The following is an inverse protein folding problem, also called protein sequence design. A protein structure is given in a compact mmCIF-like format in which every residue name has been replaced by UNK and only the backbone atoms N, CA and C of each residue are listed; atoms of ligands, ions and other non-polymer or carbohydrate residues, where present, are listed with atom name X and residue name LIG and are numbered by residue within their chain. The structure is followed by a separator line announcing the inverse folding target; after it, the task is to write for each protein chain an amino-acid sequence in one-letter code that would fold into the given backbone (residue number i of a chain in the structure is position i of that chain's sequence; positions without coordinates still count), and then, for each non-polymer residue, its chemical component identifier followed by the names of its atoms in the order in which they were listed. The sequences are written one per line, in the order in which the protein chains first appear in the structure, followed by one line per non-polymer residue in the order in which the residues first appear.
data_IF_684194919887
#
_entry.id   IF_684194919887
#
_cell.length_a   1.000
_cell.length_b   1.000
_cell.length_c   1.000
_cell.angle_alpha   90.00
_cell.angle_beta   90.00
_cell.angle_gamma   90.00
#
_symmetry.space_group_name_H-M   'P 1'
#
loop_
_entity.id
_entity.type
_entity.pdbx_description
1 polymer ?
#
# COMPACT_ATOMS: atom_id res chain seq x y z
N UNK A 1 30.10 -9.51 17.20
CA UNK A 1 30.06 -7.91 17.33
C UNK A 1 30.16 -7.39 16.75
N UNK A 2 29.52 -6.73 15.27
CA UNK A 2 29.15 -6.10 14.21
C UNK A 2 28.00 -5.36 14.15
N UNK A 3 28.59 -4.31 14.43
CA UNK A 3 26.95 -3.54 14.54
C UNK A 3 26.10 -3.55 13.76
N UNK A 4 24.44 -3.84 13.94
CA UNK A 4 23.54 -3.05 13.47
C UNK A 4 22.60 -1.88 14.53
N UNK A 5 23.31 -1.10 13.75
CA UNK A 5 23.33 0.53 14.60
C UNK A 5 22.52 1.25 13.23
N UNK A 6 21.07 1.37 13.90
CA UNK A 6 20.52 2.31 13.26
C UNK A 6 20.65 3.90 12.91
N UNK A 7 20.60 4.29 11.51
CA UNK A 7 20.23 5.81 11.12
C UNK A 7 20.63 5.43 9.56
N UNK A 8 18.92 6.19 9.49
CA UNK A 8 19.11 6.98 8.00
C UNK A 8 20.04 6.57 6.90
N UNK A 9 19.64 5.73 5.72
CA UNK A 9 20.13 5.81 4.27
C UNK A 9 19.12 6.39 3.20
N UNK A 10 19.74 7.18 3.13
CA UNK A 10 17.99 8.00 1.98
C UNK A 10 18.72 6.73 0.71
N UNK A 11 17.46 6.54 -0.08
CA UNK A 11 17.39 6.03 -1.34
C UNK A 11 17.61 5.61 -2.26
N UNK A 12 18.96 4.31 -1.94
CA UNK A 12 19.85 3.71 -2.89
C UNK A 12 19.80 2.38 -2.51
N UNK A 13 19.54 1.82 -1.20
CA UNK A 13 20.02 0.60 -0.96
C UNK A 13 18.67 -0.29 -0.45
N UNK A 14 17.39 -0.17 -0.96
CA UNK A 14 16.13 -1.06 -0.59
C UNK A 14 15.25 -1.46 -1.99
N UNK A 15 15.42 -0.76 -2.86
CA UNK A 15 14.72 -0.84 -4.32
C UNK A 15 15.51 -2.31 -5.22
N UNK A 16 16.70 -2.18 -5.10
CA UNK A 16 17.53 -3.31 -5.16
C UNK A 16 17.16 -4.65 -4.32
N UNK A 17 17.11 -4.55 -3.34
CA UNK A 17 16.84 -5.82 -2.59
C UNK A 17 15.17 -6.25 -2.55
N UNK A 18 14.35 -5.54 -2.70
CA UNK A 18 13.31 -5.52 -2.88
C UNK A 18 12.65 -6.41 -4.23
N UNK A 19 13.61 -5.81 -5.39
CA UNK A 19 13.59 -6.25 -6.67
C UNK A 19 14.49 -7.79 -6.85
N UNK A 20 15.23 -7.84 -6.12
CA UNK A 20 15.95 -9.09 -5.71
C UNK A 20 14.97 -10.80 -4.90
N UNK A 21 14.60 -9.71 -4.45
CA UNK A 21 13.55 -10.47 -2.92
C UNK A 21 12.54 -11.04 -4.02
N UNK A 22 11.64 -10.16 -4.92
CA UNK A 22 10.19 -10.23 -5.39
C UNK A 22 10.83 -11.40 -6.73
N UNK A 23 12.49 -11.23 -7.16
CA UNK A 23 12.30 -12.47 -8.41
C UNK A 23 12.51 -13.55 -7.96
N UNK A 24 12.87 -13.77 -6.66
CA UNK A 24 12.96 -15.34 -5.89
C UNK A 24 11.53 -15.42 -6.01
N UNK A 25 10.99 -14.91 -4.86
CA UNK A 25 9.54 -15.08 -4.90
C UNK A 25 9.03 -15.69 -6.65
N UNK A 26 8.92 -14.58 -7.47
CA UNK A 26 8.47 -14.83 -8.63
C UNK A 26 8.64 -15.77 -9.19
N UNK A 27 9.61 -16.61 -9.18
CA UNK A 27 10.25 -17.57 -9.98
C UNK A 27 9.64 -19.02 -9.05
N UNK A 28 8.66 -19.26 -8.16
CA UNK A 28 7.75 -20.04 -7.50
C UNK A 28 6.26 -20.14 -7.54
N UNK A 29 6.21 -18.57 -7.92
CA UNK A 29 4.61 -18.43 -7.89
C UNK A 29 4.27 -17.38 -9.09
N UNK A 30 3.09 -17.85 -9.45
CA UNK A 30 2.08 -17.09 -10.11
C UNK A 30 1.90 -15.68 -9.65
N UNK A 31 1.53 -14.71 -8.62
CA UNK A 31 1.43 -14.15 -7.89
C UNK A 31 2.26 -13.92 -7.19
N UNK A 32 2.80 -12.47 -6.77
CA UNK A 32 3.66 -11.85 -5.43
C UNK A 32 3.23 -10.98 -5.07
N UNK A 33 2.53 -10.88 -4.08
CA UNK A 33 2.44 -9.41 -3.52
C UNK A 33 3.25 -9.18 -2.16
N UNK A 34 3.70 -8.02 -2.28
CA UNK A 34 4.62 -7.18 -1.10
C UNK A 34 4.01 -6.26 -0.71
N UNK A 35 4.18 -6.33 0.49
CA UNK A 35 3.70 -5.40 1.87
C UNK A 35 4.96 -4.81 1.80
N UNK A 36 4.52 -3.20 2.11
CA UNK A 36 5.59 -2.44 2.54
C UNK A 36 5.35 -1.73 3.63
N UNK A 37 6.41 -1.68 4.46
CA UNK A 37 5.97 -0.55 5.79
C UNK A 37 6.82 0.99 5.21
N UNK A 38 6.10 1.60 4.87
CA UNK A 38 6.90 3.12 4.76
C UNK A 38 6.21 4.26 3.93
N UNK A 39 6.82 5.65 4.18
CA UNK A 39 6.15 6.81 4.26
C UNK A 39 6.73 7.62 4.98
N UNK A 40 5.51 8.79 4.90
CA UNK A 40 5.56 9.83 6.18
C UNK A 40 4.35 9.53 7.00
N UNK A 41 4.10 9.49 8.44
CA UNK A 41 2.88 9.82 9.21
C UNK A 41 2.09 11.21 8.70
N UNK A 42 0.77 10.99 8.34
CA UNK A 42 0.14 11.83 8.13
C UNK A 42 0.03 12.44 6.43
N UNK A 43 0.95 12.07 5.79
CA UNK A 43 1.07 12.40 4.81
C UNK A 43 0.27 11.99 3.52
N UNK A 44 -0.76 12.77 2.81
CA UNK A 44 -1.73 11.57 1.82
C UNK A 44 -1.28 11.38 0.53
N UNK A 45 0.10 12.07 0.27
CA UNK A 45 0.84 11.81 -0.96
C UNK A 45 1.70 10.54 -0.55
N UNK A 46 2.16 10.24 -1.80
CA UNK A 46 3.71 9.15 -1.25
C UNK A 46 4.65 9.46 -1.75
N UNK A 47 5.83 9.08 -0.97
CA UNK A 47 7.07 9.95 -1.42
C UNK A 47 7.73 9.24 -1.99
N UNK A 48 8.81 9.71 -2.89
CA UNK A 48 9.95 9.19 -3.28
C UNK A 48 10.28 7.58 -2.92
N UNK A 49 10.60 7.79 -1.87
CA UNK A 49 11.18 5.93 -1.48
C UNK A 49 10.17 5.51 -1.69
N UNK A 50 9.13 5.57 -0.97
CA UNK A 50 7.48 4.57 -1.37
C UNK A 50 7.29 4.44 -2.69
N UNK A 51 7.65 5.37 -3.67
CA UNK A 51 7.49 4.84 -4.96
C UNK A 51 8.03 4.22 -6.03
N UNK A 52 9.48 4.33 -5.21
CA UNK A 52 10.78 4.07 -5.78
C UNK A 52 10.33 2.33 -5.61
N UNK A 53 10.44 1.84 -4.70
CA UNK A 53 10.55 0.64 -4.05
C UNK A 53 9.31 -0.20 -4.40
N UNK A 54 8.36 0.57 -4.53
CA UNK A 54 6.96 -0.13 -5.13
C UNK A 54 6.93 -0.55 -6.51
N UNK A 55 7.74 1.03 -7.68
CA UNK A 55 7.72 0.40 -9.09
C UNK A 55 9.26 -0.49 -8.99
N UNK A 56 9.97 -0.58 -8.29
CA UNK A 56 10.87 -1.66 -7.97
C UNK A 56 10.63 -3.12 -7.78
N UNK A 57 9.41 -2.92 -7.06
CA UNK A 57 8.91 -4.19 -6.54
C UNK A 57 7.67 -4.58 -8.06
N UNK A 58 6.93 -4.20 -8.68
CA UNK A 58 6.15 -4.42 -9.94
C UNK A 58 6.94 -4.61 -11.38
N UNK A 59 8.36 -3.98 -11.32
CA UNK A 59 9.25 -4.21 -12.08
C UNK A 59 10.20 -5.51 -12.01
N UNK A 60 10.63 -5.63 -11.01
CA UNK A 60 10.79 -7.24 -10.36
C UNK A 60 9.69 -8.58 -10.96
N UNK A 61 8.49 -8.23 -10.83
CA UNK A 61 7.24 -9.15 -11.09
C UNK A 61 6.51 -9.32 -10.39
N UNK A 62 6.02 -8.14 -9.12
CA UNK A 62 5.48 -8.22 -8.30
C UNK A 62 3.90 -7.78 -9.18
N UNK A 63 2.97 -8.80 -8.41
CA UNK A 63 1.27 -8.33 -8.90
C UNK A 63 0.63 -7.27 -8.28
N UNK A 64 1.10 -7.09 -6.46
CA UNK A 64 0.30 -6.31 -6.36
C UNK A 64 1.73 -5.49 -5.12
N UNK A 65 1.64 -4.51 -4.69
CA UNK A 65 2.17 -3.74 -3.62
C UNK A 65 0.98 -3.21 -2.83
N UNK A 66 0.87 -3.45 -1.49
CA UNK A 66 0.23 -3.31 -0.38
C UNK A 66 1.14 -2.07 0.98
N UNK A 67 1.06 -1.14 0.69
CA UNK A 67 1.69 -0.24 1.63
C UNK A 67 0.52 0.22 3.10
N UNK A 68 1.57 0.96 4.10
CA UNK A 68 1.05 0.70 5.28
C UNK A 68 2.06 1.99 6.24
N UNK A 69 1.92 2.67 7.04
CA UNK A 69 2.80 3.49 7.50
C UNK A 69 1.53 4.83 7.80
N UNK A 70 1.67 5.48 6.62
CA UNK A 70 1.43 6.51 6.92
C UNK A 70 0.04 7.04 7.95
N UNK A 71 -0.26 6.08 7.91
CA UNK A 71 -2.01 6.06 8.99
C UNK A 71 -2.80 7.31 8.32
N UNK A 72 -3.01 7.21 6.86
CA UNK A 72 -3.78 7.50 6.26
C UNK A 72 -4.10 6.96 5.36
N UNK A 73 -5.06 7.72 3.94
CA UNK A 73 -5.36 7.23 2.77
C UNK A 73 -4.42 7.60 1.99
N UNK A 74 -3.80 6.92 1.18
CA UNK A 74 -2.98 7.15 -0.22
C UNK A 74 -3.49 6.51 -1.38
N UNK A 75 -3.16 7.11 -2.71
CA UNK A 75 -4.17 6.68 -3.93
C UNK A 75 -3.57 5.35 -4.02
N UNK A 76 -4.58 4.80 -5.03
CA UNK A 76 -3.80 3.55 -5.74
C UNK A 76 -3.49 3.76 -7.07
N UNK A 77 -2.40 3.10 -7.39
CA UNK A 77 -2.06 3.46 -8.61
C UNK A 77 -1.94 1.59 -9.66
N UNK A 78 -2.57 1.95 -10.69
CA UNK A 78 -1.96 1.02 -11.46
C UNK A 78 -0.69 1.47 -12.11
N UNK A 79 0.22 0.23 -12.26
CA UNK A 79 2.07 0.75 -12.74
C UNK A 79 2.02 -0.91 -13.52
N UNK A 80 2.21 -0.74 -14.84
CA UNK A 80 2.20 -1.47 -15.60
C UNK A 80 1.35 -2.75 -15.62
N UNK A 81 1.67 -3.65 -15.11
CA UNK A 81 1.10 -5.28 -15.42
C UNK A 81 0.30 -5.48 -13.27
N UNK A 82 0.76 -4.12 -12.47
CA UNK A 82 0.30 -4.64 -11.58
C UNK A 82 -0.58 -3.32 -10.73
N UNK A 83 -0.23 -3.50 -8.95
CA UNK A 83 -1.53 -2.35 -8.38
C UNK A 83 -0.53 -2.60 -7.37
N UNK A 84 -0.82 -0.86 -7.06
CA UNK A 84 -0.28 -0.14 -6.37
C UNK A 84 -0.91 0.30 -5.28
N UNK A 85 -1.37 -0.30 -3.82
CA UNK A 85 -1.96 0.73 -3.19
C UNK A 85 -1.05 1.21 -1.42
N UNK A 86 -0.15 2.58 -1.91
CA UNK A 86 0.60 3.03 -1.37
C UNK A 86 -0.05 3.12 0.19
N UNK A 87 -1.16 3.69 0.54
CA UNK A 87 -1.43 3.27 1.69
C UNK A 87 -3.37 2.90 1.78
N UNK A 88 -3.41 2.07 2.55
CA UNK A 88 -5.16 1.54 3.16
C UNK A 88 -5.91 2.48 4.12
N UNK A 89 -4.45 3.63 5.06
CA UNK A 89 -5.35 3.73 6.15
C UNK A 89 -5.13 2.59 7.25
N UNK A 90 -6.33 2.99 8.23
CA UNK A 90 -5.90 2.54 9.52
C UNK A 90 -7.68 1.71 9.05
N UNK A 91 -7.32 0.39 10.14
CA UNK A 91 -8.47 -0.78 10.17
C UNK A 91 -9.04 -1.01 11.09
N UNK A 92 -8.53 -1.49 12.03
CA UNK A 92 -8.75 -1.89 13.58
C UNK A 92 -7.83 -0.94 14.84
N UNK A 93 -7.80 0.14 14.76
CA UNK A 93 -6.85 1.12 15.12
C UNK A 93 -7.35 2.29 16.08
N UNK A 94 -7.66 2.72 17.51
CA UNK A 94 -8.06 3.73 18.26
C UNK A 94 -7.31 4.96 18.10
N UNK A 95 -7.37 5.91 18.60
CA UNK A 95 -6.36 7.53 19.06
C UNK A 95 -6.36 7.90 17.63
N UNK A 96 -7.12 7.70 16.20
CA UNK A 96 -6.92 8.26 15.16
C UNK A 96 -8.30 8.69 14.82
N UNK A 97 -8.33 10.39 14.15
CA UNK A 97 -9.90 11.02 14.00
C UNK A 97 -9.55 12.07 12.31
N UNK A 98 -10.23 12.55 11.87
CA UNK A 98 -10.20 13.04 10.55
C UNK A 98 -9.73 12.30 9.44
N UNK A 99 -8.84 12.49 8.68
CA UNK A 99 -7.89 11.83 7.83
C UNK A 99 -7.47 10.62 8.30
N UNK A 100 -7.18 10.19 9.92
CA UNK A 100 -6.85 8.72 9.91
C UNK A 100 -8.19 7.60 10.59
N UNK A 101 -9.08 8.71 10.16
CA UNK A 101 -10.23 7.96 10.90
C UNK A 101 -10.71 7.00 9.25
N UNK A 102 -10.16 7.67 7.95
CA UNK A 102 -10.75 7.05 6.81
C UNK A 102 -10.04 6.01 6.34
N UNK A 103 -10.49 4.93 5.50
CA UNK A 103 -10.01 3.67 5.39
C UNK A 103 -10.83 3.14 3.67
N UNK A 104 -10.08 1.84 3.43
CA UNK A 104 -10.85 1.78 2.15
C UNK A 104 -10.37 -0.21 2.39
N UNK A 105 -11.03 -1.41 2.22
CA UNK A 105 -10.53 -2.41 2.39
C UNK A 105 -10.58 -2.73 0.60
N UNK A 106 -8.99 -2.83 -0.04
CA UNK A 106 -9.37 -3.23 -1.57
C UNK A 106 -9.44 -4.49 -1.36
N UNK A 107 -10.52 -4.70 -2.80
CA UNK A 107 -10.90 -5.88 -3.06
C UNK A 107 -10.03 -6.10 -4.68
N UNK A 108 -9.33 -7.08 -4.68
CA UNK A 108 -8.46 -7.44 -5.98
C UNK A 108 -8.73 -8.84 -6.52
N UNK A 109 -9.54 -9.06 -7.70
CA UNK A 109 -9.77 -10.43 -8.53
C UNK A 109 -8.37 -11.01 -9.28
N UNK A 110 -7.96 -11.90 -8.97
CA UNK A 110 -6.90 -12.03 -9.78
C UNK A 110 -7.40 -13.64 -10.54
N UNK A 111 -6.44 -13.70 -11.62
CA UNK A 111 -6.87 -15.16 -12.49
C UNK A 111 -5.16 -15.59 -12.82
N UNK A 112 -5.11 -16.53 -13.36
CA UNK A 112 -3.68 -16.96 -14.13
C UNK A 112 -2.99 -16.06 -14.93
N UNK A 113 -3.71 -15.15 -15.85
CA UNK A 113 -3.11 -14.09 -16.44
C UNK A 113 -2.91 -12.81 -15.74
N UNK A 114 -3.30 -12.70 -14.57
CA UNK A 114 -3.03 -11.10 -13.83
C UNK A 114 -4.04 -11.14 -12.81
N UNK A 115 -3.87 -9.22 -12.90
CA UNK A 115 -5.63 -9.10 -11.98
C UNK A 115 -6.45 -9.04 -13.32
N UNK A 116 -7.69 -9.13 -12.74
CA UNK A 116 -9.21 -8.91 -13.99
C UNK A 116 -9.80 -8.07 -13.28
N UNK A 117 -9.46 -7.65 -12.26
CA UNK A 117 -10.42 -6.14 -11.74
C UNK A 117 -10.09 -6.16 -9.95
N UNK A 118 -9.96 -4.50 -9.64
CA UNK A 118 -10.23 -4.23 -8.50
C UNK A 118 -11.46 -3.35 -7.75
N UNK A 119 -11.72 -3.56 -6.52
CA UNK A 119 -12.62 -2.52 -6.51
C UNK A 119 -12.18 -1.74 -4.85
N UNK A 120 -13.20 -0.91 -4.52
CA UNK A 120 -12.95 -0.27 -3.08
C UNK A 120 -14.58 -0.52 -2.07
N UNK A 121 -13.89 -1.02 -0.97
CA UNK A 121 -14.82 -0.62 0.14
C UNK A 121 -14.59 0.51 0.89
N UNK A 122 -15.28 1.61 1.03
CA UNK A 122 -14.86 2.48 2.11
C UNK A 122 -15.31 2.40 3.11
N UNK A 123 -14.46 2.47 4.30
CA UNK A 123 -14.25 2.06 5.17
C UNK A 123 -13.75 3.45 6.44
N UNK A 124 -14.98 3.27 7.62
CA UNK A 124 -14.65 4.65 8.33
C UNK A 124 -14.55 3.75 9.95
N UNK A 125 -13.55 4.71 10.59
CA UNK A 125 -13.18 4.14 12.33
C UNK A 125 -14.29 5.44 12.74
N UNK A 126 -15.02 4.50 14.05
CA UNK A 126 -15.31 4.94 14.96
C UNK A 126 -15.05 4.22 15.91
N UNK A 127 -14.27 5.17 16.71
CA UNK A 127 -13.65 4.90 18.27
C UNK A 127 -12.99 3.52 18.01
N UNK A 128 -12.43 3.44 17.06
CA UNK A 128 -11.18 2.53 16.68
C UNK A 128 -12.13 0.98 15.88
N UNK A 129 -13.37 1.19 15.68
CA UNK A 129 -13.97 -0.08 15.15
C UNK A 129 -14.21 0.60 13.44
N UNK A 130 -14.18 -0.53 12.64
CA UNK A 130 -14.38 -0.59 11.21
C UNK A 130 -16.21 -0.14 11.05
N UNK A 131 -16.24 0.74 10.36
CA UNK A 131 -17.60 0.56 9.66
C UNK A 131 -17.70 0.83 8.43
N UNK A 132 -18.37 0.50 7.68
CA UNK A 132 -19.01 0.67 6.20
C UNK A 132 -19.15 2.52 6.37
N UNK A 133 -18.59 3.43 5.32
CA UNK A 133 -19.16 4.49 4.57
C UNK A 133 -20.21 4.68 3.97
N UNK A 134 -21.16 5.67 3.90
CA UNK A 134 -21.96 5.70 3.52
C UNK A 134 -21.75 6.72 2.74
N UNK A 135 -23.10 7.42 1.67
CA UNK A 135 -22.87 8.49 1.11
C UNK A 135 -22.19 9.77 0.82
N UNK A 136 -21.79 10.59 1.18
CA UNK A 136 -20.63 11.62 1.04
C UNK A 136 -19.34 11.23 1.71
N UNK A 137 -19.83 10.52 2.74
CA UNK A 137 -18.27 10.21 3.09
C UNK A 137 -17.70 9.26 2.62
N UNK A 138 -18.06 8.00 1.77
CA UNK A 138 -17.88 6.52 1.10
C UNK A 138 -17.14 8.29 0.13
N UNK A 139 -18.23 8.64 -1.05
CA UNK A 139 -17.60 9.24 -1.68
C UNK A 139 -16.07 10.49 -1.61
N UNK A 140 -16.04 10.49 -0.78
CA UNK A 140 -14.43 11.60 -0.15
C UNK A 140 -13.77 10.35 0.16
N UNK A 141 -13.97 8.68 0.47
CA UNK A 141 -12.65 8.20 0.64
C UNK A 141 -12.39 7.89 -0.71
N UNK A 142 -13.53 7.31 -1.64
CA UNK A 142 -12.72 6.96 -2.76
C UNK A 142 -12.27 8.12 -3.74
N UNK A 143 -12.95 8.87 -3.53
CA UNK A 143 -11.68 9.95 -4.00
C UNK A 143 -10.31 10.30 -3.97
N UNK A 144 -9.81 9.78 -2.78
CA UNK A 144 -8.78 9.77 -2.08
C UNK A 144 -7.69 8.98 -2.74
N UNK A 145 -8.31 7.88 -3.52
CA UNK A 145 -8.23 6.32 -3.88
C UNK A 145 -7.62 6.44 -5.38
N UNK A 146 -7.74 7.53 -5.60
CA UNK A 146 -7.48 7.92 -7.50
C UNK A 146 -6.82 8.59 -8.10
#
# INVERSE_FOLDING_TARGET
MDGDGGAGGYGLGRAARVAADVRAAKAQSDHVVVLLHSGYEGLTTPNDIQRANAYAAIDAGATLVIGHHPHVLQPVEPYKNGLIAYSLGNFVFDGFGGAGAQSAILNVTLTPAGIAGYSFTPVVLRDGRPVLAEGEEAAAILAQLE
#
